data_IF_279587854302
#
_entry.id   IF_279587854302
#
_cell.length_a   1.000
_cell.length_b   1.000
_cell.length_c   1.000
_cell.angle_alpha   90.00
_cell.angle_beta   90.00
_cell.angle_gamma   90.00
#
_symmetry.space_group_name_H-M   'P 1'
#
loop_
_entity.id
_entity.type
_entity.pdbx_description
1 polymer ?
#
# COMPACT_ATOMS: atom_id res chain seq x y z
N UNK A 1 -44.64 22.87 41.28
CA UNK A 1 -43.94 22.91 39.62
C UNK A 1 -44.33 21.87 38.96
N UNK A 2 -45.00 22.13 37.61
CA UNK A 2 -45.38 21.26 36.87
C UNK A 2 -44.41 20.21 36.40
N UNK A 3 -44.06 19.44 36.19
CA UNK A 3 -43.00 18.45 36.04
C UNK A 3 -42.61 18.66 34.05
N UNK A 4 -41.03 18.98 34.30
CA UNK A 4 -41.17 19.28 33.25
C UNK A 4 -40.67 18.22 32.16
N UNK A 5 -41.16 18.14 30.93
CA UNK A 5 -41.46 17.18 30.54
C UNK A 5 -41.31 17.40 28.73
N UNK A 6 -40.72 16.62 28.02
CA UNK A 6 -40.82 16.61 26.01
C UNK A 6 -42.03 17.07 25.91
N UNK A 7 -42.20 17.89 24.93
CA UNK A 7 -43.22 17.70 24.07
C UNK A 7 -43.72 16.99 23.46
N UNK A 8 -44.91 17.04 22.77
CA UNK A 8 -45.50 15.82 21.92
C UNK A 8 -44.95 15.31 21.33
N UNK A 9 -44.14 14.07 20.70
CA UNK A 9 -43.20 13.67 19.40
C UNK A 9 -43.87 13.08 18.54
N UNK A 10 -43.85 13.58 17.13
CA UNK A 10 -44.34 12.56 16.69
C UNK A 10 -43.76 11.07 16.48
N UNK A 11 -44.81 9.85 15.14
CA UNK A 11 -43.59 9.09 15.44
C UNK A 11 -42.88 8.92 14.46
N UNK A 12 -42.20 10.11 13.49
CA UNK A 12 -41.29 10.15 12.18
C UNK A 12 -40.10 11.23 13.47
N UNK A 13 -40.83 11.91 13.92
CA UNK A 13 -38.94 12.24 15.27
C UNK A 13 -38.98 11.36 16.12
N UNK A 14 -39.53 10.19 16.92
CA UNK A 14 -39.45 9.19 17.65
C UNK A 14 -38.51 8.64 16.66
N UNK A 15 -38.86 7.70 15.92
CA UNK A 15 -38.29 7.12 14.79
C UNK A 15 -36.72 7.94 14.58
N UNK A 16 -36.41 9.08 14.29
CA UNK A 16 -35.44 9.74 13.77
C UNK A 16 -34.56 9.83 15.33
N UNK A 17 -35.00 9.98 16.53
CA UNK A 17 -34.25 10.03 17.87
C UNK A 17 -33.49 8.71 17.62
N UNK A 18 -34.59 7.43 17.70
CA UNK A 18 -34.30 6.39 17.71
C UNK A 18 -32.91 5.83 16.77
N UNK A 19 -33.46 6.30 15.68
CA UNK A 19 -31.74 6.07 14.51
C UNK A 19 -30.36 6.66 15.05
N UNK A 20 -30.65 8.01 15.74
CA UNK A 20 -29.28 8.53 16.54
C UNK A 20 -29.08 7.68 17.36
N UNK A 21 -29.75 7.26 18.69
CA UNK A 21 -29.30 6.68 19.68
C UNK A 21 -28.89 4.97 18.84
N UNK A 22 -29.76 4.38 17.85
CA UNK A 22 -28.84 3.27 18.13
C UNK A 22 -27.68 2.71 16.81
N UNK A 23 -27.51 4.12 16.13
CA UNK A 23 -26.43 3.97 15.02
C UNK A 23 -25.05 4.66 15.77
N UNK A 24 -25.32 5.40 16.57
CA UNK A 24 -24.29 5.84 16.95
C UNK A 24 -24.06 7.08 16.19
N UNK A 25 -24.83 7.88 15.24
CA UNK A 25 -24.54 9.10 14.43
C UNK A 25 -24.28 10.19 15.01
N UNK A 26 -23.14 10.68 15.03
CA UNK A 26 -22.99 12.09 15.46
C UNK A 26 -22.18 11.95 16.64
N UNK A 27 -22.07 13.29 17.32
CA UNK A 27 -21.11 13.61 18.66
C UNK A 27 -21.45 12.67 20.04
N UNK A 28 -21.12 12.04 20.84
CA UNK A 28 -21.48 11.62 21.81
C UNK A 28 -22.30 12.28 22.67
N UNK A 29 -22.47 13.87 22.19
CA UNK A 29 -23.42 14.95 23.16
C UNK A 29 -24.64 14.60 22.19
N UNK A 30 -24.60 14.58 20.81
CA UNK A 30 -25.96 14.38 20.04
C UNK A 30 -26.69 13.28 20.72
N UNK A 31 -25.88 12.30 20.93
CA UNK A 31 -26.43 10.93 20.98
C UNK A 31 -27.11 11.02 22.55
N UNK A 32 -26.49 11.52 23.67
CA UNK A 32 -26.79 11.30 25.14
C UNK A 32 -27.94 12.60 25.23
N UNK A 33 -28.37 13.56 24.34
CA UNK A 33 -29.35 14.57 24.30
C UNK A 33 -30.54 13.86 23.44
N UNK A 34 -30.32 12.83 22.27
CA UNK A 34 -31.23 12.33 22.00
C UNK A 34 -32.02 10.75 23.22
N UNK A 35 -31.09 10.92 23.81
CA UNK A 35 -31.65 9.39 25.03
C UNK A 35 -32.47 10.08 25.90
N UNK A 36 -32.16 11.19 26.24
CA UNK A 36 -32.45 12.44 27.81
C UNK A 36 -34.41 12.51 27.17
N UNK A 37 -33.68 13.10 25.32
CA UNK A 37 -35.31 13.54 24.95
C UNK A 37 -36.01 12.00 24.60
N UNK A 38 -36.26 11.25 24.76
CA UNK A 38 -36.08 9.60 24.48
C UNK A 38 -37.07 9.45 26.23
N UNK A 39 -36.23 9.32 26.48
CA UNK A 39 -36.69 8.76 27.78
C UNK A 39 -38.04 9.89 28.87
N UNK A 40 -37.56 11.10 28.60
CA UNK A 40 -38.79 12.12 28.97
C UNK A 40 -40.33 12.03 28.14
N UNK A 41 -40.07 11.30 26.61
CA UNK A 41 -40.89 10.91 25.89
C UNK A 41 -41.68 9.67 26.56
N UNK A 42 -41.27 9.13 26.81
CA UNK A 42 -41.62 7.69 27.15
C UNK A 42 -41.88 8.04 29.05
N UNK A 43 -42.21 9.09 29.30
CA UNK A 43 -42.88 9.75 30.81
C UNK A 43 -41.98 9.45 31.94
N UNK A 44 -40.48 9.19 31.32
CA UNK A 44 -39.67 9.32 32.70
C UNK A 44 -39.55 10.72 33.34
N UNK A 45 -39.43 10.62 34.41
CA UNK A 45 -39.24 12.47 35.31
C UNK A 45 -37.89 12.45 35.53
N UNK A 46 -37.35 13.78 35.45
CA UNK A 46 -36.31 14.35 35.45
C UNK A 46 -35.27 13.52 36.61
N UNK A 47 -35.35 13.48 37.50
CA UNK A 47 -34.93 12.64 38.51
C UNK A 47 -34.33 11.04 37.86
N UNK A 48 -35.19 10.70 37.27
CA UNK A 48 -34.90 9.06 36.68
C UNK A 48 -33.89 9.52 35.99
N UNK A 49 -33.68 10.16 34.50
CA UNK A 49 -33.22 10.58 33.56
C UNK A 49 -31.76 10.68 34.08
N UNK A 50 -31.63 11.60 34.96
CA UNK A 50 -30.35 11.91 35.33
C UNK A 50 -29.39 11.32 35.81
N UNK A 51 -29.08 9.86 36.87
CA UNK A 51 -29.01 9.19 36.83
C UNK A 51 -28.13 8.33 35.37
N UNK A 52 -28.69 8.01 34.61
CA UNK A 52 -29.17 7.09 33.40
C UNK A 52 -28.46 7.96 32.31
N UNK A 53 -28.56 8.91 32.46
CA UNK A 53 -27.82 10.24 31.37
C UNK A 53 -26.07 10.24 31.81
N UNK A 54 -25.86 9.92 33.22
CA UNK A 54 -24.67 10.32 33.32
C UNK A 54 -24.96 11.72 33.98
N UNK A 55 -26.00 12.58 34.06
CA UNK A 55 -25.47 13.88 33.98
C UNK A 55 -26.73 14.73 35.47
N UNK A 56 -26.62 16.16 35.80
CA UNK A 56 -27.24 16.52 36.78
C UNK A 56 -28.76 16.56 35.75
N UNK A 57 -29.40 16.40 36.78
CA UNK A 57 -31.26 17.74 36.90
C UNK A 57 -31.18 18.26 35.63
N UNK A 58 -30.56 19.43 36.82
CA UNK A 58 -30.81 20.81 35.88
C UNK A 58 -30.53 20.90 34.46
N UNK A 59 -29.10 20.03 33.81
CA UNK A 59 -28.62 19.90 32.39
C UNK A 59 -29.80 18.70 31.69
N UNK A 60 -30.24 17.83 31.98
CA UNK A 60 -31.84 17.16 31.72
C UNK A 60 -32.67 18.34 31.46
N UNK A 61 -33.09 18.90 32.23
CA UNK A 61 -34.25 20.16 32.19
C UNK A 61 -34.07 21.04 30.70
N UNK A 62 -33.01 21.52 31.21
CA UNK A 62 -32.41 22.51 30.14
C UNK A 62 -32.46 21.68 28.76
N UNK A 63 -31.87 20.54 28.18
CA UNK A 63 -32.21 19.61 27.14
C UNK A 63 -33.56 19.73 26.67
N UNK A 64 -34.57 19.16 27.90
CA UNK A 64 -35.83 18.92 27.46
C UNK A 64 -36.03 20.46 27.20
N UNK A 65 -36.00 21.59 27.71
CA UNK A 65 -36.63 22.52 27.61
C UNK A 65 -35.88 23.15 25.93
N UNK A 66 -34.83 23.01 25.85
CA UNK A 66 -34.36 23.34 24.60
C UNK A 66 -34.62 23.05 23.31
N UNK A 67 -34.75 21.15 23.14
CA UNK A 67 -35.76 20.69 21.91
C UNK A 67 -37.05 20.87 22.02
N UNK A 68 -37.89 21.43 23.31
CA UNK A 68 -39.17 21.76 23.00
C UNK A 68 -38.89 22.89 22.20
N UNK A 69 -37.77 23.78 22.29
CA UNK A 69 -38.02 25.24 21.88
C UNK A 69 -37.12 24.88 20.05
N UNK A 70 -36.25 24.58 19.96
CA UNK A 70 -35.49 24.46 19.10
C UNK A 70 -35.90 22.83 18.29
N UNK A 71 -36.33 22.27 18.74
CA UNK A 71 -36.47 20.63 17.83
C UNK A 71 -35.19 19.71 17.83
N UNK A 72 -34.82 19.30 16.65
CA UNK A 72 -33.64 18.30 16.66
C UNK A 72 -32.15 19.56 16.10
N UNK A 73 -32.30 21.03 16.18
CA UNK A 73 -31.50 21.74 16.22
C UNK A 73 -30.67 21.62 17.19
N UNK A 74 -31.34 21.35 18.32
CA UNK A 74 -30.73 21.17 19.97
C UNK A 74 -30.05 20.35 20.21
N UNK A 75 -30.28 19.07 19.51
CA UNK A 75 -29.31 17.73 19.86
C UNK A 75 -27.95 17.79 19.73
N UNK A 76 -27.65 19.06 18.49
CA UNK A 76 -26.35 19.25 18.00
C UNK A 76 -25.87 20.21 19.03
N UNK A 77 -24.08 19.75 18.87
CA UNK A 77 -23.15 20.98 19.81
C UNK A 77 -23.47 22.06 19.14
N UNK A 78 -24.11 23.45 19.80
CA UNK A 78 -23.88 24.43 19.21
C UNK A 78 -22.18 24.55 19.66
N UNK A 79 -20.82 25.28 18.74
CA UNK A 79 -20.14 25.40 18.81
C UNK A 79 -19.93 26.64 19.67
N UNK A 80 -19.78 26.74 21.21
CA UNK A 80 -19.51 28.04 21.68
C UNK A 80 -18.14 28.15 21.08
N UNK A 81 -17.95 29.32 20.39
CA UNK A 81 -16.36 29.99 19.63
C UNK A 81 -15.34 29.48 20.18
N UNK A 82 -14.77 28.25 19.89
CA UNK A 82 -13.07 28.38 19.81
C UNK A 82 -12.44 29.49 19.50
N UNK A 83 -11.39 29.65 19.60
CA UNK A 83 -10.68 30.55 19.11
C UNK A 83 -10.75 30.66 17.60
N UNK A 84 -10.86 31.87 17.02
CA UNK A 84 -11.07 31.91 15.48
C UNK A 84 -10.05 31.07 14.77
N UNK A 85 -10.91 30.70 13.58
CA UNK A 85 -9.58 30.08 12.46
C UNK A 85 -8.42 31.07 12.14
N UNK A 86 -7.37 31.13 12.31
CA UNK A 86 -6.36 31.61 12.23
C UNK A 86 -6.46 32.01 10.56
N UNK A 87 -6.76 31.46 9.94
CA UNK A 87 -6.79 32.17 8.54
C UNK A 87 -8.76 31.82 7.58
N UNK A 88 -8.88 32.74 7.55
CA UNK A 88 -10.10 33.20 6.45
C UNK A 88 -10.44 32.13 5.45
N UNK A 89 -11.93 31.69 5.49
CA UNK A 89 -12.04 31.05 4.05
C UNK A 89 -10.89 31.61 2.58
N UNK A 90 -11.30 32.81 2.51
CA UNK A 90 -10.47 33.44 0.94
C UNK A 90 -9.12 33.19 1.02
N UNK A 91 -8.42 32.99 2.15
CA UNK A 91 -7.29 32.92 2.67
C UNK A 91 -6.96 31.08 2.23
N UNK A 92 -7.59 30.39 2.94
CA UNK A 92 -7.22 29.23 3.22
C UNK A 92 -7.68 28.66 1.73
N UNK A 93 -8.34 29.03 0.44
CA UNK A 93 -8.94 28.83 -1.00
C UNK A 93 -7.96 28.88 -1.30
N UNK A 94 -7.06 30.04 -1.52
CA UNK A 94 -5.11 30.62 -1.88
C UNK A 94 -4.55 29.50 -1.82
N UNK A 95 -4.46 29.33 -0.56
CA UNK A 95 -3.09 27.94 0.03
C UNK A 95 -3.12 27.33 -0.18
N UNK A 96 -4.56 26.77 -0.69
CA UNK A 96 -4.80 25.40 -1.49
C UNK A 96 -4.98 25.57 -2.81
N UNK A 97 -4.92 26.73 -3.54
CA UNK A 97 -4.51 27.05 -4.94
C UNK A 97 -3.01 26.82 -5.36
N UNK A 98 -2.48 27.54 -4.63
CA UNK A 98 -1.18 28.04 -4.69
C UNK A 98 -0.11 26.46 -4.44
N UNK A 99 -0.94 25.72 -3.32
CA UNK A 99 -0.05 24.43 -3.10
C UNK A 99 -0.33 23.05 -4.22
N UNK A 100 -1.36 23.42 -5.23
CA UNK A 100 -2.05 22.96 -6.68
C UNK A 100 -1.49 23.15 -7.80
N UNK A 101 -0.76 24.51 -7.90
CA UNK A 101 -0.34 24.93 -8.83
C UNK A 101 1.38 24.57 -9.04
N UNK A 102 1.55 24.34 -10.25
CA UNK A 102 3.27 24.09 -10.43
C UNK A 102 4.07 25.41 -9.94
N UNK A 103 4.88 25.67 -9.55
CA UNK A 103 5.74 27.09 -9.33
C UNK A 103 5.84 27.30 -10.06
N UNK A 104 6.08 26.43 -11.50
CA UNK A 104 6.76 27.36 -12.45
C UNK A 104 5.64 28.24 -12.48
N UNK A 105 4.57 27.62 -12.89
CA UNK A 105 3.44 28.71 -13.08
C UNK A 105 3.14 29.83 -12.46
N UNK A 106 3.90 29.92 -11.49
CA UNK A 106 3.59 31.09 -10.34
C UNK A 106 4.88 31.80 -10.16
N UNK A 107 5.87 31.68 -11.51
CA UNK A 107 7.18 32.18 -11.86
C UNK A 107 8.44 31.95 -11.19
N UNK A 108 8.28 30.86 -9.94
CA UNK A 108 9.48 30.50 -9.19
C UNK A 108 10.36 29.42 -10.18
N UNK A 109 11.99 29.16 -9.53
CA UNK A 109 12.46 28.59 -10.56
C UNK A 109 12.41 26.96 -9.78
N UNK A 110 11.48 26.59 -9.46
CA UNK A 110 11.42 25.04 -9.09
C UNK A 110 10.61 24.60 -9.35
N UNK A 111 10.76 22.69 -9.89
CA UNK A 111 8.99 21.95 -10.21
C UNK A 111 8.19 21.92 -9.26
N UNK A 112 8.87 21.69 -7.87
CA UNK A 112 7.92 21.22 -7.16
C UNK A 112 7.74 22.02 -5.64
N UNK A 113 6.91 21.89 -4.60
CA UNK A 113 6.78 23.27 -3.62
C UNK A 113 7.29 22.08 -2.25
N UNK A 114 8.28 22.44 -1.68
CA UNK A 114 8.39 22.29 -0.13
C UNK A 114 7.48 23.19 0.61
N UNK A 115 7.11 22.69 2.21
CA UNK A 115 6.68 23.38 2.78
C UNK A 115 7.45 24.73 3.28
N UNK A 116 8.57 24.51 2.98
CA UNK A 116 9.24 25.71 3.63
C UNK A 116 8.67 27.04 2.40
N UNK A 117 9.19 26.50 1.14
CA UNK A 117 9.11 27.18 -0.31
C UNK A 117 7.33 27.94 -0.06
N UNK A 118 6.39 27.37 0.00
CA UNK A 118 5.54 27.01 -0.08
C UNK A 118 4.97 28.29 0.99
N UNK A 119 5.28 28.37 2.20
CA UNK A 119 4.96 28.89 2.97
C UNK A 119 5.43 30.45 2.86
N UNK A 120 6.85 30.56 2.27
CA UNK A 120 7.87 32.17 2.24
C UNK A 120 7.04 32.20 0.37
N UNK A 121 6.31 31.78 0.00
CA UNK A 121 5.79 32.22 -0.87
C UNK A 121 4.48 32.68 -0.76
N UNK A 122 3.60 32.38 0.11
CA UNK A 122 2.65 32.65 0.51
C UNK A 122 2.55 34.20 0.99
N UNK A 123 3.67 34.13 2.12
CA UNK A 123 4.08 35.43 2.85
C UNK A 123 4.30 36.45 2.15
N UNK A 124 5.16 36.20 0.57
CA UNK A 124 5.77 37.00 0.00
C UNK A 124 4.40 37.58 -1.16
N UNK A 125 3.25 37.16 -1.40
CA UNK A 125 2.49 36.93 -1.78
C UNK A 125 1.62 38.09 -0.98
N UNK A 126 1.67 38.07 -0.26
CA UNK A 126 0.69 38.81 0.90
C UNK A 126 -0.62 38.09 1.22
N UNK A 127 -0.63 36.34 0.87
CA UNK A 127 -1.89 35.60 1.04
C UNK A 127 -2.29 35.71 2.30
N UNK A 128 -1.09 35.41 2.91
CA UNK A 128 -1.11 34.99 5.03
C UNK A 128 0.54 36.15 5.92
N UNK A 129 0.04 36.32 7.03
CA UNK A 129 1.02 37.87 7.27
C UNK A 129 2.09 36.01 7.59
N UNK A 130 1.79 35.47 8.33
CA UNK A 130 2.90 34.29 8.68
C UNK A 130 2.27 32.77 8.98
N UNK A 131 2.95 32.19 8.71
CA UNK A 131 2.46 30.65 8.94
C UNK A 131 3.78 29.64 8.74
N UNK A 132 3.39 28.64 9.97
CA UNK A 132 4.29 28.14 10.49
C UNK A 132 4.47 26.82 9.18
N UNK A 133 5.34 25.87 9.44
CA UNK A 133 5.52 24.47 8.06
C UNK A 133 4.69 23.77 8.62
N UNK A 134 4.29 23.48 10.10
CA UNK A 134 3.61 22.62 10.56
C UNK A 134 2.14 22.88 10.43
N UNK A 135 2.05 24.22 10.73
CA UNK A 135 0.33 25.13 10.50
C UNK A 135 -0.16 24.55 8.76
N UNK A 136 1.00 24.84 7.68
CA UNK A 136 0.45 25.04 6.81
C UNK A 136 0.26 23.47 6.46
N UNK A 137 1.26 22.37 6.90
CA UNK A 137 0.84 21.09 6.55
C UNK A 137 -0.60 20.34 7.10
N UNK A 138 -0.99 21.01 8.00
CA UNK A 138 -2.42 20.61 9.07
C UNK A 138 -3.65 21.23 8.08
N UNK A 139 -3.44 22.62 8.04
CA UNK A 139 -4.76 22.95 6.95
C UNK A 139 -4.75 22.29 5.77
N UNK A 140 -3.25 22.01 4.63
CA UNK A 140 -3.29 21.36 3.26
C UNK A 140 -4.57 20.14 3.71
N UNK A 141 -3.83 18.98 5.37
CA UNK A 141 -5.06 18.05 4.85
C UNK A 141 -5.93 18.53 5.62
N UNK A 142 -6.48 19.31 6.03
CA UNK A 142 -7.56 19.66 6.44
C UNK A 142 -8.58 20.01 5.26
N UNK A 143 -7.92 20.81 4.14
CA UNK A 143 -8.55 20.83 2.90
C UNK A 143 -8.52 19.53 1.70
N UNK A 144 -7.93 18.23 2.31
CA UNK A 144 -7.76 17.20 1.42
C UNK A 144 -6.63 17.45 0.67
N UNK A 145 -5.65 18.07 0.86
CA UNK A 145 -4.12 18.29 0.35
C UNK A 145 -2.92 17.02 0.81
N UNK A 146 -2.53 16.52 -0.15
CA UNK A 146 -1.55 15.63 0.76
C UNK A 146 -0.29 15.58 -0.44
N UNK A 147 0.94 15.50 0.28
CA UNK A 147 1.74 15.47 -0.72
C UNK A 147 2.34 14.04 -1.08
N UNK A 148 1.62 14.09 -2.37
CA UNK A 148 1.78 12.27 -3.28
C UNK A 148 3.32 12.27 -4.20
N UNK A 149 3.79 11.15 -4.40
CA UNK A 149 4.68 10.61 -5.06
C UNK A 149 4.13 10.79 -6.97
N UNK A 150 4.86 11.65 -7.66
CA UNK A 150 4.27 11.07 -9.00
C UNK A 150 4.64 9.60 -9.41
N UNK A 151 4.56 8.75 -10.07
CA UNK A 151 5.57 7.97 -10.28
C UNK A 151 5.00 7.82 -12.16
N UNK A 152 6.09 7.61 -13.10
CA UNK A 152 6.00 7.36 -13.98
C UNK A 152 5.71 5.73 -14.04
N UNK A 153 5.24 5.80 -15.61
CA UNK A 153 5.11 4.34 -16.19
C UNK A 153 5.28 4.42 -17.39
N UNK A 154 6.02 3.23 -18.15
CA UNK A 154 6.38 3.27 -19.46
C UNK A 154 5.10 2.44 -19.85
N UNK A 155 4.79 3.16 -21.38
CA UNK A 155 4.12 2.79 -22.62
C UNK A 155 4.67 1.68 -23.20
N UNK A 156 4.01 0.58 -23.55
CA UNK A 156 4.60 -0.77 -24.29
C UNK A 156 4.53 -0.23 -25.58
N UNK A 157 5.41 -0.54 -26.37
CA UNK A 157 5.71 -0.52 -27.57
C UNK A 157 5.86 -1.76 -28.62
N UNK A 158 5.01 -3.16 -27.33
CA UNK A 158 5.07 -3.75 -28.68
C UNK A 158 3.85 -4.39 -28.96
N UNK A 159 3.81 -4.63 -30.57
CA UNK A 159 2.79 -4.53 -31.43
C UNK A 159 1.80 -5.99 -30.89
N UNK A 160 2.28 -6.77 -29.96
CA UNK A 160 1.50 -7.81 -29.47
C UNK A 160 0.82 -7.55 -28.38
N UNK A 161 0.95 -6.32 -28.16
CA UNK A 161 0.68 -5.97 -26.06
C UNK A 161 -0.62 -6.54 -25.64
N UNK A 162 -1.51 -6.64 -26.54
CA UNK A 162 -2.95 -7.26 -26.08
C UNK A 162 -2.89 -8.12 -26.03
N UNK A 163 -2.53 -9.24 -27.27
CA UNK A 163 -2.53 -10.60 -27.48
C UNK A 163 -1.95 -11.15 -26.18
N UNK A 164 -0.48 -11.17 -25.89
CA UNK A 164 0.18 -11.20 -25.04
C UNK A 164 -0.13 -11.13 -23.32
N UNK A 165 -0.81 -10.09 -22.95
CA UNK A 165 -1.31 -9.87 -22.07
C UNK A 165 -2.46 -10.55 -21.48
N UNK A 166 -3.50 -10.20 -22.66
CA UNK A 166 -4.23 -11.33 -22.29
C UNK A 166 -4.34 -12.64 -22.20
N UNK A 167 -3.10 -13.62 -22.88
CA UNK A 167 -2.81 -15.12 -22.70
C UNK A 167 -2.46 -15.20 -20.92
N UNK A 168 -1.39 -14.17 -20.44
CA UNK A 168 -1.11 -14.31 -19.50
C UNK A 168 -2.04 -14.13 -18.60
N UNK A 169 -2.95 -13.50 -18.70
CA UNK A 169 -4.10 -13.33 -17.80
C UNK A 169 -4.98 -14.20 -17.51
N UNK A 170 -5.14 -14.87 -18.48
CA UNK A 170 -5.90 -15.95 -18.49
C UNK A 170 -5.13 -17.03 -17.94
N UNK A 171 -3.55 -17.41 -18.42
CA UNK A 171 -2.68 -18.11 -17.45
C UNK A 171 -2.84 -18.07 -16.07
N UNK A 172 -3.12 -16.82 -15.45
CA UNK A 172 -2.88 -16.47 -13.96
C UNK A 172 -4.67 -16.74 -13.91
N UNK A 173 -6.02 -16.75 -14.51
CA UNK A 173 -7.07 -16.85 -13.70
C UNK A 173 -6.99 -18.42 -14.08
N UNK A 174 -6.68 -19.33 -15.00
CA UNK A 174 -6.06 -20.86 -14.52
C UNK A 174 -5.70 -20.89 -13.37
N UNK A 175 -4.54 -20.87 -13.01
CA UNK A 175 -4.04 -21.04 -11.82
C UNK A 175 -4.30 -20.78 -10.95
N UNK A 176 -5.05 -19.45 -10.53
CA UNK A 176 -5.94 -18.56 -9.55
C UNK A 176 -7.37 -19.74 -9.40
N UNK A 177 -7.62 -20.94 -10.48
CA UNK A 177 -8.68 -21.42 -10.50
C UNK A 177 -9.95 -20.80 -10.33
N UNK A 178 -10.29 -19.60 -11.08
CA UNK A 178 -11.14 -18.57 -11.32
C UNK A 178 -11.45 -18.77 -12.72
N UNK A 179 -10.92 -19.55 -13.81
CA UNK A 179 -11.02 -19.90 -14.99
C UNK A 179 -10.83 -21.26 -15.26
N UNK A 180 -11.41 -22.21 -15.91
CA UNK A 180 -11.67 -23.63 -16.00
C UNK A 180 -10.18 -23.57 -16.96
N UNK A 181 -9.42 -24.60 -16.95
CA UNK A 181 -8.31 -24.88 -18.41
C UNK A 181 -9.24 -25.91 -19.36
N UNK A 182 -8.71 -25.43 -20.47
CA UNK A 182 -8.94 -26.60 -21.46
C UNK A 182 -8.24 -27.56 -21.55
N UNK A 183 -8.46 -28.53 -22.72
CA UNK A 183 -7.86 -29.73 -22.53
C UNK A 183 -6.55 -29.55 -23.06
N UNK A 184 -6.16 -28.70 -23.97
CA UNK A 184 -4.74 -28.16 -23.85
C UNK A 184 -4.39 -27.03 -23.31
N UNK A 185 -4.46 -26.85 -22.45
CA UNK A 185 -4.33 -25.45 -21.39
C UNK A 185 -3.35 -26.14 -20.20
N UNK A 186 -2.38 -25.24 -19.85
CA UNK A 186 -1.41 -25.22 -18.89
C UNK A 186 -1.92 -25.35 -17.84
N UNK A 187 -1.92 -26.62 -17.03
CA UNK A 187 -2.66 -26.66 -15.53
C UNK A 187 -1.94 -26.29 -14.55
N UNK A 188 -0.37 -25.91 -14.61
CA UNK A 188 0.95 -25.10 -13.76
C UNK A 188 1.55 -24.29 -14.23
N UNK A 189 1.34 -22.80 -14.11
CA UNK A 189 2.13 -21.56 -14.41
C UNK A 189 2.87 -21.32 -13.39
N UNK A 190 4.88 -21.30 -13.74
CA UNK A 190 5.50 -20.49 -13.61
C UNK A 190 5.20 -19.27 -13.78
N UNK A 191 6.01 -18.13 -13.01
CA UNK A 191 6.42 -16.63 -13.37
C UNK A 191 8.36 -16.92 -13.04
N UNK A 192 8.76 -16.50 -13.89
CA UNK A 192 10.25 -16.88 -14.11
C UNK A 192 11.00 -15.34 -14.52
N UNK A 193 12.17 -15.53 -13.71
CA UNK A 193 12.99 -13.95 -14.54
C UNK A 193 14.25 -14.59 -13.62
N UNK A 194 15.18 -13.11 -13.39
CA UNK A 194 16.28 -13.07 -12.71
C UNK A 194 16.54 -11.97 -11.78
N UNK A 195 16.53 -12.19 -10.62
CA UNK A 195 16.75 -11.39 -9.76
C UNK A 195 18.60 -10.77 -9.59
N UNK A 196 18.84 -9.40 -9.66
CA UNK A 196 20.58 -9.63 -9.60
C UNK A 196 20.48 -7.84 -10.24
N UNK A 197 21.89 -7.71 -10.44
CA UNK A 197 23.04 -8.19 -9.88
C UNK A 197 23.21 -8.17 -8.48
N UNK A 198 23.25 -9.72 -8.11
CA UNK A 198 24.13 -9.37 -6.70
C UNK A 198 25.71 -9.04 -6.32
N UNK A 199 25.54 -7.84 -5.78
CA UNK A 199 27.35 -7.78 -5.65
C UNK A 199 27.57 -7.99 -4.14
N UNK A 200 28.74 -7.72 -4.32
CA UNK A 200 29.38 -8.02 -2.68
C UNK A 200 29.85 -6.29 -2.36
N UNK A 201 28.66 -6.11 -1.79
CA UNK A 201 28.60 -4.94 -1.42
C UNK A 201 27.67 -4.31 0.13
N UNK A 202 27.81 -3.63 0.65
CA UNK A 202 26.64 -2.98 1.90
C UNK A 202 25.24 -3.15 1.08
N UNK A 203 24.10 -3.51 1.42
CA UNK A 203 22.92 -3.30 1.28
C UNK A 203 22.47 -2.39 2.11
N UNK A 204 21.73 -0.52 1.94
CA UNK A 204 21.14 -0.17 2.73
C UNK A 204 20.04 -0.56 3.38
N UNK A 205 19.63 -0.31 3.93
CA UNK A 205 17.84 -0.64 4.70
C UNK A 205 17.41 0.15 6.12
N UNK A 206 16.67 -0.85 6.61
CA UNK A 206 16.05 -0.21 7.65
C UNK A 206 16.15 -1.16 9.05
N UNK A 207 16.47 -0.44 10.17
CA UNK A 207 16.49 -1.35 11.45
C UNK A 207 15.76 -0.89 12.70
N UNK A 208 15.21 -1.17 13.36
CA UNK A 208 15.13 -0.73 14.96
C UNK A 208 16.76 -0.06 15.06
N UNK A 209 16.13 0.92 16.21
CA UNK A 209 17.15 1.79 17.05
C UNK A 209 16.31 2.55 17.53
N UNK A 210 17.21 2.49 19.46
CA UNK A 210 16.71 3.47 20.27
C UNK A 210 16.63 4.79 19.82
N UNK A 211 15.18 5.53 20.32
CA UNK A 211 14.86 7.31 19.82
C UNK A 211 15.68 8.03 20.54
N UNK A 212 16.21 8.58 19.56
CA UNK A 212 16.63 10.11 20.08
C UNK A 212 15.79 11.30 21.18
N UNK A 213 15.81 11.84 22.28
CA UNK A 213 15.18 12.01 23.57
C UNK A 213 15.65 12.32 24.50
N UNK A 214 14.46 12.46 25.02
CA UNK A 214 14.65 12.35 26.52
C UNK A 214 15.17 10.67 27.31
N UNK A 215 15.02 10.19 26.75
CA UNK A 215 15.57 8.78 27.06
C UNK A 215 16.62 8.47 26.29
N UNK A 216 17.81 9.31 26.16
CA UNK A 216 18.73 9.14 25.26
C UNK A 216 19.35 7.51 25.73
N UNK A 217 20.41 6.93 25.31
CA UNK A 217 21.18 6.30 25.03
C UNK A 217 22.11 6.76 24.62
N UNK A 218 23.41 7.82 25.60
CA UNK A 218 24.46 8.28 25.27
C UNK A 218 25.28 7.92 24.46
N UNK A 219 25.28 6.83 24.48
CA UNK A 219 26.49 5.76 23.98
C UNK A 219 25.78 4.91 22.74
N UNK A 220 24.42 5.61 21.99
CA UNK A 220 23.95 5.41 20.77
C UNK A 220 24.90 5.69 19.88
N UNK A 221 25.73 4.51 18.98
CA UNK A 221 26.56 5.10 17.99
C UNK A 221 25.01 6.02 16.82
N UNK A 222 25.53 6.94 16.12
CA UNK A 222 25.08 7.55 15.16
C UNK A 222 24.40 6.94 13.98
N UNK A 223 23.27 7.03 13.25
CA UNK A 223 22.90 5.92 12.36
C UNK A 223 24.13 5.09 11.45
N UNK A 224 24.00 4.05 11.14
CA UNK A 224 25.19 3.86 10.69
C UNK A 224 25.35 3.83 9.24
N UNK A 225 26.02 4.45 8.42
CA UNK A 225 26.54 3.95 7.49
C UNK A 225 27.51 3.08 7.25
N UNK A 226 27.12 2.52 5.90
CA UNK A 226 27.62 1.61 5.25
C UNK A 226 28.32 1.76 4.26
N UNK A 227 29.83 1.77 3.86
CA UNK A 227 30.86 1.92 2.88
C UNK A 227 30.14 1.35 1.24
N UNK A 228 29.54 2.24 0.90
CA UNK A 228 29.19 1.77 -0.69
C UNK A 228 30.06 1.98 -1.43
N UNK A 229 30.66 0.88 -2.19
CA UNK A 229 31.61 1.16 -3.65
C UNK A 229 31.04 0.83 -4.55
N UNK A 230 31.66 1.14 -5.82
CA UNK A 230 30.96 1.26 -7.40
C UNK A 230 31.96 -0.03 -7.99
N UNK A 231 32.74 -0.52 -7.45
CA UNK A 231 33.59 -1.03 -7.55
C UNK A 231 33.35 -2.79 -7.30
N UNK A 232 32.87 -3.73 -8.42
CA UNK A 232 33.00 -4.87 -8.15
C UNK A 232 34.02 -6.32 -8.13
N UNK A 233 35.08 -6.26 -7.03
CA UNK A 233 36.19 -6.89 -7.51
C UNK A 233 35.84 -8.41 -7.40
N UNK A 234 34.94 -8.73 -6.32
CA UNK A 234 34.46 -9.95 -6.85
C UNK A 234 33.41 -10.55 -7.51
N UNK A 235 33.30 -9.94 -8.38
CA UNK A 235 32.22 -10.20 -9.56
C UNK A 235 30.90 -9.95 -9.12
N UNK A 236 29.69 -10.67 -10.08
CA UNK A 236 28.63 -10.70 -9.64
C UNK A 236 28.08 -11.42 -9.43
N UNK A 237 26.60 -12.12 -8.95
CA UNK A 237 26.09 -13.14 -9.54
C UNK A 237 24.76 -12.77 -9.89
N UNK A 238 23.72 -14.01 -10.32
CA UNK A 238 22.41 -13.77 -9.99
C UNK A 238 21.20 -14.78 -10.03
N UNK A 239 20.51 -14.61 -9.17
CA UNK A 239 19.37 -15.86 -9.12
C UNK A 239 18.54 -16.00 -10.20
N UNK A 240 18.52 -17.13 -10.95
CA UNK A 240 17.46 -17.19 -11.83
C UNK A 240 16.33 -17.89 -11.20
N UNK A 241 15.09 -17.59 -10.64
CA UNK A 241 13.87 -17.67 -9.80
C UNK A 241 12.80 -18.20 -10.85
N UNK A 242 12.17 -19.37 -10.35
CA UNK A 242 10.92 -19.41 -10.64
C UNK A 242 9.70 -19.12 -9.72
N UNK A 243 8.63 -18.61 -9.50
CA UNK A 243 7.53 -18.61 -8.60
C UNK A 243 6.23 -19.82 -9.26
N UNK A 244 5.96 -21.08 -8.65
CA UNK A 244 5.33 -22.03 -9.42
C UNK A 244 3.75 -21.27 -8.27
N UNK A 245 2.72 -20.82 -9.39
CA UNK A 245 1.42 -19.97 -8.92
C UNK A 245 0.31 -21.23 -8.14
N UNK A 246 0.62 -22.45 -8.56
CA UNK A 246 -0.13 -23.38 -8.21
C UNK A 246 0.33 -23.77 -7.19
N UNK A 247 1.54 -24.23 -6.61
CA UNK A 247 2.03 -24.63 -5.33
C UNK A 247 2.18 -23.71 -4.22
N UNK A 248 2.20 -22.38 -4.82
CA UNK A 248 2.78 -21.19 -4.20
C UNK A 248 4.36 -21.22 -3.34
N UNK A 249 4.96 -21.51 -4.74
CA UNK A 249 6.67 -22.17 -3.98
C UNK A 249 7.50 -21.15 -4.83
N UNK A 250 8.27 -20.56 -4.45
CA UNK A 250 9.47 -20.13 -4.74
C UNK A 250 10.57 -20.86 -5.20
N UNK A 251 11.37 -21.28 -6.16
CA UNK A 251 12.51 -21.92 -6.48
C UNK A 251 13.48 -20.94 -7.17
N UNK A 252 14.77 -21.35 -6.77
CA UNK A 252 15.98 -20.14 -7.61
C UNK A 252 17.59 -21.10 -7.37
N UNK A 253 18.13 -20.77 -8.57
CA UNK A 253 19.64 -20.97 -8.78
C UNK A 253 20.49 -19.93 -8.83
N UNK A 254 21.29 -19.61 -7.80
CA UNK A 254 22.19 -18.60 -8.10
C UNK A 254 23.94 -18.78 -9.04
N UNK A 255 23.35 -18.22 -9.96
CA UNK A 255 24.55 -18.81 -11.26
C UNK A 255 25.31 -17.68 -11.90
N UNK A 256 26.21 -17.55 -12.04
CA UNK A 256 27.57 -16.68 -12.66
C UNK A 256 27.07 -15.62 -13.73
N UNK A 257 26.42 -16.44 -14.62
CA UNK A 257 25.87 -15.85 -16.03
C UNK A 257 24.53 -15.86 -15.80
N UNK A 258 23.87 -14.94 -16.59
CA UNK A 258 22.39 -15.24 -17.13
C UNK A 258 22.06 -15.11 -18.73
N UNK A 259 23.06 -16.65 -19.13
CA UNK A 259 23.20 -17.16 -20.41
C UNK A 259 22.21 -18.08 -21.04
N UNK A 260 22.11 -18.08 -22.02
CA UNK A 260 21.06 -19.09 -22.43
C UNK A 260 20.95 -20.61 -21.98
N UNK A 261 22.36 -21.02 -21.69
CA UNK A 261 22.76 -22.22 -21.19
C UNK A 261 22.08 -22.55 -19.52
N UNK A 262 22.29 -21.25 -19.02
CA UNK A 262 21.68 -20.85 -17.74
C UNK A 262 20.59 -20.90 -17.43
N UNK A 263 19.72 -20.33 -18.23
CA UNK A 263 18.56 -20.38 -18.80
C UNK A 263 17.69 -21.96 -19.01
N UNK A 264 18.35 -22.44 -19.98
CA UNK A 264 17.33 -23.70 -20.31
C UNK A 264 17.96 -25.12 -18.88
N UNK A 265 19.00 -24.78 -18.53
CA UNK A 265 19.04 -25.36 -16.88
C UNK A 265 18.20 -25.56 -16.36
N UNK A 266 17.78 -24.09 -16.04
CA UNK A 266 16.83 -23.39 -15.09
C UNK A 266 15.75 -24.03 -15.29
N UNK A 267 14.79 -23.79 -16.23
CA UNK A 267 14.03 -23.68 -16.96
C UNK A 267 13.58 -26.08 -17.37
N UNK A 268 14.98 -26.85 -17.55
CA UNK A 268 14.84 -28.04 -16.97
C UNK A 268 14.65 -28.39 -15.38
N UNK A 269 15.46 -27.97 -14.57
CA UNK A 269 14.90 -27.92 -13.31
C UNK A 269 13.39 -27.97 -12.98
N UNK A 270 12.83 -26.48 -13.64
CA UNK A 270 11.41 -26.49 -12.96
C UNK A 270 10.46 -27.58 -13.55
N UNK A 271 10.78 -27.92 -15.35
CA UNK A 271 9.79 -29.23 -15.65
C UNK A 271 10.07 -30.14 -14.88
N UNK A 272 11.18 -31.02 -13.97
CA UNK A 272 11.64 -31.90 -13.71
C UNK A 272 10.67 -31.86 -12.31
N UNK A 273 9.72 -30.92 -11.81
CA UNK A 273 8.86 -31.08 -10.67
C UNK A 273 7.66 -31.43 -11.31
N UNK A 274 7.40 -32.03 -12.21
CA UNK A 274 6.10 -32.52 -12.98
C UNK A 274 5.96 -33.55 -13.64
N UNK A 275 5.13 -34.37 -13.95
CA UNK A 275 5.39 -35.58 -15.38
C UNK A 275 4.31 -34.86 -16.78
N UNK A 276 5.51 -35.41 -17.75
CA UNK A 276 5.49 -34.74 -18.58
C UNK A 276 4.32 -34.37 -19.54
N UNK A 277 3.26 -35.28 -19.02
CA UNK A 277 1.69 -34.95 -19.73
C UNK A 277 1.04 -34.00 -19.56
N UNK A 278 1.86 -33.41 -17.73
CA UNK A 278 1.55 -32.22 -17.46
C UNK A 278 1.91 -30.78 -18.23
N UNK A 279 0.90 -30.59 -18.82
CA UNK A 279 1.48 -29.21 -19.53
C UNK A 279 2.16 -28.14 -18.56
N UNK A 280 3.03 -27.05 -18.80
CA UNK A 280 3.20 -25.85 -18.08
C UNK A 280 3.35 -24.77 -18.89
N UNK A 281 2.69 -23.79 -18.54
CA UNK A 281 3.36 -22.43 -18.86
C UNK A 281 4.74 -21.78 -17.89
N UNK A 282 5.61 -20.84 -18.79
CA UNK A 282 6.40 -20.42 -18.23
C UNK A 282 6.22 -19.05 -18.49
N UNK A 283 5.46 -17.92 -17.58
CA UNK A 283 5.84 -16.85 -17.55
C UNK A 283 6.85 -16.19 -17.42
N UNK A 284 7.46 -15.10 -18.49
CA UNK A 284 9.17 -14.55 -18.84
C UNK A 284 8.66 -13.24 -19.78
N UNK A 285 10.48 -12.84 -19.48
CA UNK A 285 10.67 -11.26 -20.11
C UNK A 285 10.78 -11.47 -21.36
N UNK A 286 11.07 -11.22 -22.16
CA UNK A 286 11.84 -10.85 -23.56
C UNK A 286 12.96 -10.61 -23.41
N UNK A 287 13.88 -11.19 -22.47
CA UNK A 287 15.46 -10.93 -22.56
C UNK A 287 15.88 -11.91 -23.73
N UNK A 288 17.04 -11.31 -24.47
CA UNK A 288 17.33 -12.16 -25.51
C UNK A 288 18.00 -13.65 -25.45
N UNK A 289 18.03 -14.29 -23.96
CA UNK A 289 18.54 -15.71 -23.47
C UNK A 289 17.35 -16.56 -23.85
N UNK A 290 16.32 -15.82 -23.40
CA UNK A 290 14.97 -16.66 -23.20
C UNK A 290 14.35 -16.68 -24.58
N UNK A 291 14.77 -15.91 -25.79
CA UNK A 291 14.38 -16.37 -26.90
C UNK A 291 14.99 -16.80 -28.11
N UNK A 292 13.86 -17.99 -28.70
CA UNK A 292 14.23 -18.67 -30.41
C UNK A 292 15.16 -17.30 -31.00
N UNK A 293 16.24 -17.62 -31.64
CA UNK A 293 16.63 -16.90 -32.81
C UNK A 293 16.50 -17.39 -34.06
N UNK A 294 16.83 -16.54 -34.95
CA UNK A 294 17.24 -17.79 -36.51
C UNK A 294 18.54 -18.25 -36.26
N UNK A 295 19.64 -18.68 -35.20
CA UNK A 295 20.34 -18.94 -35.67
C UNK A 295 21.09 -19.71 -34.07
N UNK A 296 19.92 -19.84 -33.24
CA UNK A 296 19.97 -20.75 -32.71
C UNK A 296 18.46 -20.81 -31.47
N UNK A 297 17.81 -21.91 -31.77
CA UNK A 297 16.27 -22.41 -31.38
C UNK A 297 16.09 -22.76 -30.59
N UNK A 298 17.05 -23.57 -29.92
CA UNK A 298 17.11 -24.48 -28.62
C UNK A 298 16.15 -23.62 -27.74
N UNK A 299 15.73 -22.94 -27.71
CA UNK A 299 14.98 -22.49 -26.81
C UNK A 299 13.26 -23.18 -27.47
N UNK A 300 12.92 -22.77 -28.37
CA UNK A 300 11.62 -23.45 -28.55
C UNK A 300 11.35 -24.68 -28.70
N UNK A 301 12.88 -25.14 -29.09
CA UNK A 301 12.90 -26.41 -29.20
C UNK A 301 12.78 -27.62 -28.33
N UNK A 302 13.59 -27.02 -27.27
CA UNK A 302 13.44 -27.81 -25.93
C UNK A 302 11.51 -27.23 -25.22
N UNK A 303 10.97 -26.60 -25.56
CA UNK A 303 9.49 -26.11 -24.93
C UNK A 303 8.76 -27.06 -25.18
N UNK A 304 9.06 -27.20 -26.53
CA UNK A 304 8.11 -28.05 -27.87
C UNK A 304 8.29 -29.25 -27.35
N UNK A 305 9.95 -30.05 -26.93
CA UNK A 305 9.75 -31.26 -26.31
C UNK A 305 9.66 -31.67 -25.04
N UNK A 306 9.25 -30.57 -24.52
CA UNK A 306 8.65 -30.97 -23.06
C UNK A 306 7.88 -30.32 -22.43
N UNK A 307 6.80 -30.21 -23.45
CA UNK A 307 5.40 -29.67 -23.05
C UNK A 307 5.12 -28.45 -22.47
N UNK A 308 6.07 -27.48 -23.34
CA UNK A 308 6.11 -26.14 -21.94
C UNK A 308 5.65 -25.66 -23.37
N UNK A 309 4.66 -24.47 -22.40
CA UNK A 309 4.27 -22.66 -23.25
C UNK A 309 5.33 -21.73 -22.73
N UNK A 310 6.30 -21.04 -23.62
CA UNK A 310 6.56 -20.02 -23.23
C UNK A 310 5.67 -18.52 -23.26
N UNK A 311 5.20 -18.06 -22.09
CA UNK A 311 4.52 -17.13 -22.73
C UNK A 311 5.00 -15.55 -21.96
N UNK A 312 5.67 -15.50 -23.18
CA UNK A 312 6.34 -13.75 -22.81
C UNK A 312 5.74 -12.58 -22.54
N UNK A 313 6.14 -12.06 -21.56
CA UNK A 313 5.41 -10.36 -21.38
C UNK A 313 5.78 -9.43 -22.14
N UNK A 314 4.64 -8.40 -22.87
CA UNK A 314 4.84 -7.43 -23.52
C UNK A 314 6.16 -6.56 -23.12
N UNK A 315 6.63 -5.89 -24.67
CA UNK A 315 7.85 -5.25 -24.07
C UNK A 315 7.41 -4.11 -22.73
N UNK A 316 8.62 -3.70 -21.86
CA UNK A 316 8.26 -2.99 -20.68
C UNK A 316 6.84 -3.31 -19.41
N UNK A 317 6.52 -4.44 -20.02
CA UNK A 317 5.26 -5.00 -19.24
C UNK A 317 5.87 -5.92 -18.10
N UNK A 318 7.24 -5.76 -17.16
CA UNK A 318 7.90 -6.29 -16.40
C UNK A 318 6.61 -6.69 -14.61
N UNK A 319 6.08 -5.64 -14.66
CA UNK A 319 4.61 -5.62 -13.49
C UNK A 319 3.74 -6.34 -14.04
N UNK A 320 3.56 -7.06 -15.17
CA UNK A 320 2.85 -8.64 -15.71
C UNK A 320 3.10 -9.60 -14.89
N UNK A 321 4.28 -9.76 -14.53
CA UNK A 321 5.00 -11.39 -14.18
C UNK A 321 4.92 -11.13 -12.52
N UNK A 322 4.09 -11.75 -12.11
CA UNK A 322 4.12 -11.59 -10.66
C UNK A 322 5.28 -12.62 -10.15
N UNK A 323 6.45 -12.85 -10.18
CA UNK A 323 7.53 -12.70 -9.78
C UNK A 323 8.50 -12.11 -9.04
N UNK A 324 8.12 -10.30 -9.74
CA UNK A 324 8.76 -9.28 -9.26
C UNK A 324 8.27 -8.64 -7.61
N UNK A 325 7.30 -8.87 -7.35
CA UNK A 325 6.65 -9.18 -5.82
C UNK A 325 7.62 -10.25 -4.85
N UNK A 326 7.72 -11.34 -5.21
CA UNK A 326 8.94 -12.22 -4.84
C UNK A 326 10.35 -11.87 -4.77
N UNK A 327 10.83 -10.95 -5.53
CA UNK A 327 12.27 -10.02 -5.50
C UNK A 327 11.72 -8.96 -4.70
N UNK A 328 11.05 -8.41 -4.12
CA UNK A 328 10.72 -7.28 -3.70
C UNK A 328 10.90 -7.97 -2.33
N UNK A 329 10.38 -8.96 -1.83
CA UNK A 329 10.06 -9.51 -0.38
C UNK A 329 11.45 -9.96 -0.33
N UNK A 330 12.43 -11.18 -1.11
CA UNK A 330 13.66 -10.92 -0.94
C UNK A 330 14.62 -10.41 -0.19
N UNK A 331 14.21 -9.33 -1.39
CA UNK A 331 15.34 -8.10 -1.22
C UNK A 331 15.28 -7.18 0.28
N UNK A 332 14.05 -7.15 0.42
CA UNK A 332 13.65 -6.53 1.97
C UNK A 332 13.65 -7.58 3.36
N UNK A 333 13.77 -8.79 2.75
CA UNK A 333 13.82 -9.62 4.00
C UNK A 333 15.17 -10.53 4.22
N UNK A 334 16.22 -10.42 2.96
CA UNK A 334 17.22 -11.11 3.01
C UNK A 334 18.14 -10.84 2.14
N UNK A 335 18.49 -8.89 1.93
CA UNK A 335 19.42 -8.53 1.74
C UNK A 335 19.91 -7.22 1.90
N UNK A 336 18.31 -6.65 2.35
CA UNK A 336 18.33 -5.34 3.16
C UNK A 336 19.63 -5.24 4.40
N UNK A 337 20.04 -4.65 5.08
CA UNK A 337 21.16 -4.26 6.22
C UNK A 337 21.65 -5.51 5.85
N UNK A 338 22.28 -6.53 5.07
CA UNK A 338 23.30 -6.80 5.13
C UNK A 338 24.63 -6.71 4.58
N UNK A 339 25.39 -7.38 4.69
CA UNK A 339 26.97 -7.17 4.07
C UNK A 339 27.72 -8.56 4.25
N UNK A 340 27.64 -9.24 3.08
CA UNK A 340 28.05 -10.60 3.21
C UNK A 340 29.84 -10.48 2.76
N UNK A 341 30.57 -11.32 3.35
CA UNK A 341 32.00 -11.47 3.27
C UNK A 341 32.36 -12.11 2.09
N UNK A 342 31.62 -12.61 1.15
CA UNK A 342 31.51 -14.07 -0.02
C UNK A 342 30.06 -13.91 -0.54
N UNK A 343 29.78 -14.36 -1.98
CA UNK A 343 29.45 -15.28 -2.35
C UNK A 343 28.20 -16.00 -1.98
N UNK A 344 29.04 -16.88 -1.04
CA UNK A 344 28.66 -18.25 -0.71
C UNK A 344 27.50 -17.73 0.32
N UNK A 345 27.98 -16.97 1.23
CA UNK A 345 27.33 -16.56 2.40
C UNK A 345 25.84 -15.83 1.82
N UNK A 346 25.90 -14.80 1.10
CA UNK A 346 25.24 -14.38 -0.04
C UNK A 346 24.13 -15.36 0.10
N UNK A 347 24.60 -16.40 -1.08
CA UNK A 347 23.83 -17.58 -1.42
C UNK A 347 22.97 -18.19 -0.48
N UNK A 348 23.72 -18.51 0.28
CA UNK A 348 23.64 -19.48 1.98
C UNK A 348 22.03 -18.62 2.43
N UNK A 349 22.29 -17.15 2.48
CA UNK A 349 20.63 -16.87 3.30
C UNK A 349 19.71 -16.39 2.39
N UNK A 350 20.22 -16.64 0.94
CA UNK A 350 19.07 -16.47 -0.23
C UNK A 350 18.12 -17.91 -0.02
N UNK A 351 19.25 -19.27 -0.16
CA UNK A 351 18.11 -20.48 -0.07
C UNK A 351 17.48 -20.49 0.92
N UNK A 352 18.07 -19.78 2.26
CA UNK A 352 17.44 -20.03 3.73
C UNK A 352 16.09 -19.69 3.72
N UNK A 353 16.25 -18.18 2.96
CA UNK A 353 14.99 -17.21 3.17
C UNK A 353 14.07 -17.72 1.87
N UNK A 354 14.64 -18.28 0.87
CA UNK A 354 13.34 -19.10 0.08
C UNK A 354 13.03 -20.55 0.47
N UNK A 355 13.50 -21.08 1.46
CA UNK A 355 13.05 -22.33 1.74
C UNK A 355 12.19 -22.06 3.38
N UNK A 356 12.74 -21.15 4.06
CA UNK A 356 11.17 -20.81 5.09
C UNK A 356 9.93 -19.95 4.67
N UNK A 357 10.45 -19.25 3.26
CA UNK A 357 9.03 -18.86 2.70
C UNK A 357 8.37 -20.15 2.28
N UNK A 358 8.69 -20.86 1.46
CA UNK A 358 8.28 -21.89 1.08
C UNK A 358 7.31 -22.78 2.70
N UNK A 359 8.02 -22.83 3.39
CA UNK A 359 7.16 -23.68 4.36
C UNK A 359 5.96 -23.02 4.94
N UNK A 360 6.14 -21.70 4.56
CA UNK A 360 5.15 -20.29 5.35
C UNK A 360 4.35 -19.93 4.38
N UNK A 361 3.99 -20.82 2.75
CA UNK A 361 3.15 -20.37 2.14
C UNK A 361 1.93 -20.38 1.76
N UNK A 362 1.20 -20.98 3.33
CA UNK A 362 0.10 -20.43 3.94
C UNK A 362 -0.01 -19.40 4.86
N UNK A 363 1.28 -18.52 5.22
CA UNK A 363 1.19 -17.43 5.73
C UNK A 363 0.43 -16.07 5.48
N UNK A 364 -1.03 -15.74 5.82
CA UNK A 364 -1.97 -14.84 5.45
C UNK A 364 -1.00 -13.27 5.40
N UNK A 365 -0.25 -12.82 6.34
CA UNK A 365 0.59 -11.97 6.72
C UNK A 365 1.61 -11.99 5.58
N UNK A 366 2.47 -13.19 5.42
CA UNK A 366 2.98 -12.90 4.45
C UNK A 366 2.64 -12.57 2.96
N UNK A 367 1.56 -13.16 2.84
CA UNK A 367 0.61 -13.06 1.49
C UNK A 367 0.24 -11.55 1.34
N UNK A 368 0.07 -10.90 2.12
CA UNK A 368 -0.66 -9.58 2.10
C UNK A 368 0.58 -8.76 1.75
N UNK A 369 1.53 -9.15 2.01
CA UNK A 369 2.80 -8.40 1.77
C UNK A 369 3.35 -8.13 0.70
N UNK A 370 3.23 -9.35 0.36
CA UNK A 370 3.55 -9.61 -1.29
C UNK A 370 2.43 -8.96 -2.32
N UNK A 371 0.90 -9.54 -2.01
CA UNK A 371 -0.11 -8.74 -2.10
C UNK A 371 0.20 -7.05 -2.72
N UNK A 372 0.25 -6.62 -1.62
CA UNK A 372 1.16 -5.10 -1.29
C UNK A 372 1.84 -4.74 -2.02
N UNK A 373 2.94 -5.72 -2.49
CA UNK A 373 4.20 -4.92 -3.35
C UNK A 373 3.75 -5.19 -5.28
N UNK A 374 2.63 -5.81 -4.86
CA UNK A 374 2.06 -5.87 -6.63
C UNK A 374 0.84 -4.81 -7.42
N UNK A 375 0.56 -4.13 -6.08
CA UNK A 375 0.03 -3.07 -6.21
C UNK A 375 0.46 -1.47 -6.06
N UNK A 376 1.51 -1.67 -6.55
CA UNK A 376 1.98 -0.31 -7.07
C UNK A 376 2.51 0.15 -8.89
#
# INVERSE_FOLDING_TARGET
>A
MEPVRVREISNDEGNRLLRIVRRGEGSVVTWRRAQIVLWSAQGMAVPQIAPLAFSSEDRVREVIHNFNDDGFDSLYPRYSGGRPPKFTLPQRRAIKKAALSRPTDLGRPFSTWSLSKLADYLVREGVVDDISHEGLRALLREEGVTFQAVKTWKESNDPDFEAKKNRILELYAIADRTWPAGPDDPTVVFCMDEFGPLNLQPHPGHQWAAVSGKHKDPDRPPRPRRRATYKRPHGVRHLMAGYDLSRDRLYGHIVKHKDRTAFLAFCRYLRSMYPLEVRIAIVLDNFSPHLSTRTDQRVGEWAESNNVELAYTPHYSSWLNRIEAQFTALRRFALDNTDHPTHRAQASLIRRYIAWRNHHADDHQLAQIVTRANVA
#
